data_IF_168573412086
#
_entry.id   IF_168573412086
#
_cell.length_a   1.000
_cell.length_b   1.000
_cell.length_c   1.000
_cell.angle_alpha   90.00
_cell.angle_beta   90.00
_cell.angle_gamma   90.00
#
_symmetry.space_group_name_H-M   'P 1'
#
loop_
_entity.id
_entity.type
_entity.pdbx_description
1 polymer ?
#
# COMPACT_ATOMS: atom_id res chain seq x y z
N UNK A 1 22.98 57.17 -4.21
CA UNK A 1 22.25 56.41 -2.68
C UNK A 1 23.44 55.29 -2.46
N UNK A 2 24.48 55.42 -2.02
CA UNK A 2 25.25 54.50 -1.39
C UNK A 2 24.51 53.91 -0.42
N UNK A 3 24.00 52.48 -0.66
CA UNK A 3 23.87 51.47 0.17
C UNK A 3 24.85 50.93 1.28
N UNK A 4 24.32 51.64 2.74
CA UNK A 4 25.68 51.10 3.35
C UNK A 4 25.93 49.22 3.78
N UNK A 5 27.24 48.86 4.06
CA UNK A 5 27.51 48.12 3.95
C UNK A 5 26.55 46.56 4.97
N UNK A 6 26.22 47.07 5.61
CA UNK A 6 25.49 46.44 6.37
C UNK A 6 24.38 46.18 6.11
N UNK A 7 23.51 46.90 5.38
CA UNK A 7 22.36 46.66 4.62
C UNK A 7 22.79 46.11 3.54
N UNK A 8 23.53 45.66 2.66
CA UNK A 8 24.00 44.99 1.86
C UNK A 8 24.72 43.76 2.50
N UNK A 9 24.95 43.49 3.29
CA UNK A 9 24.98 42.34 4.05
C UNK A 9 23.67 41.55 4.28
N UNK A 10 22.79 42.59 4.97
CA UNK A 10 21.31 41.46 5.14
C UNK A 10 20.70 41.52 4.12
N UNK A 11 20.89 42.04 2.74
CA UNK A 11 19.94 41.34 1.64
C UNK A 11 20.78 40.63 1.24
N UNK A 12 21.74 40.33 1.28
CA UNK A 12 22.58 39.36 0.30
C UNK A 12 22.13 38.05 1.58
N UNK A 13 22.60 38.23 2.93
CA UNK A 13 22.61 37.16 4.05
C UNK A 13 20.71 36.67 3.90
N UNK A 14 20.03 37.83 4.19
CA UNK A 14 18.59 37.62 4.57
C UNK A 14 17.93 37.25 3.08
N UNK A 15 18.45 37.32 1.95
CA UNK A 15 17.80 37.13 0.13
C UNK A 15 18.43 35.77 -0.20
N UNK A 16 19.64 35.36 0.70
CA UNK A 16 19.85 34.10 0.29
C UNK A 16 19.68 33.01 0.97
N UNK A 17 19.26 33.60 2.00
CA UNK A 17 19.11 32.43 3.42
C UNK A 17 17.39 32.29 3.32
N UNK A 18 16.35 33.42 2.79
CA UNK A 18 14.91 33.19 2.45
C UNK A 18 14.99 32.91 0.92
N UNK A 19 15.70 32.89 0.05
CA UNK A 19 15.51 32.08 -1.55
C UNK A 19 16.15 30.57 -1.28
N UNK A 20 16.89 30.17 -0.21
CA UNK A 20 17.18 28.60 0.16
C UNK A 20 15.84 28.20 0.43
N UNK A 21 15.55 28.85 1.74
CA UNK A 21 14.34 28.52 2.54
C UNK A 21 13.12 28.20 1.27
N UNK A 22 12.38 29.37 1.04
CA UNK A 22 11.81 28.96 -0.46
C UNK A 22 11.78 27.92 -1.16
N UNK A 23 13.12 27.81 -1.88
CA UNK A 23 13.63 26.72 -2.81
C UNK A 23 12.92 25.50 -1.94
N UNK A 24 13.74 25.15 -0.70
CA UNK A 24 13.90 23.98 -0.15
C UNK A 24 12.55 23.94 0.41
N UNK A 25 11.36 25.18 0.66
CA UNK A 25 9.90 25.08 1.02
C UNK A 25 9.03 24.30 -0.09
N UNK A 26 9.21 24.82 -1.41
CA UNK A 26 8.68 24.65 -2.87
C UNK A 26 9.11 22.96 -3.21
N UNK A 27 10.42 23.00 -2.86
CA UNK A 27 10.86 21.42 -2.84
C UNK A 27 10.60 20.12 -2.85
N UNK A 28 10.62 20.60 -0.91
CA UNK A 28 9.54 19.52 -0.20
C UNK A 28 8.34 19.52 -0.18
N UNK A 29 7.43 20.65 -0.98
CA UNK A 29 5.83 20.12 -0.81
C UNK A 29 5.16 19.69 -2.10
N UNK A 30 6.09 19.27 -3.11
CA UNK A 30 6.05 18.58 -4.25
C UNK A 30 5.92 16.96 -3.97
N UNK A 31 4.83 16.68 -4.03
CA UNK A 31 4.40 15.45 -4.27
C UNK A 31 4.47 14.29 -5.37
N UNK A 32 5.45 13.25 -5.50
CA UNK A 32 5.38 12.25 -6.78
C UNK A 32 4.68 12.71 -7.93
N UNK A 33 5.09 12.69 -8.83
CA UNK A 33 4.38 12.59 -10.17
C UNK A 33 3.64 11.04 -10.99
N UNK A 34 4.33 10.54 -10.81
CA UNK A 34 4.09 9.54 -11.71
C UNK A 34 3.57 8.22 -10.69
N UNK A 35 4.20 8.11 -9.40
CA UNK A 35 3.84 6.80 -8.59
C UNK A 35 2.19 7.02 -8.13
N UNK A 36 1.22 8.59 -8.41
CA UNK A 36 0.31 8.42 -8.15
C UNK A 36 -0.53 7.89 -8.91
N UNK A 37 -0.40 8.58 -9.70
CA UNK A 37 -1.37 8.12 -11.29
C UNK A 37 -2.00 6.78 -11.24
N UNK A 38 -1.80 5.61 -10.29
CA UNK A 38 -2.60 4.04 -10.48
C UNK A 38 -3.88 5.06 -9.80
N UNK A 39 -3.60 6.27 -8.87
CA UNK A 39 -5.23 6.22 -8.33
C UNK A 39 -6.01 7.22 -9.15
N UNK A 40 -5.36 8.14 -10.01
CA UNK A 40 -6.07 8.81 -10.55
C UNK A 40 -6.76 8.35 -11.80
N UNK A 41 -6.40 6.76 -12.24
CA UNK A 41 -6.18 6.73 -13.52
C UNK A 41 -7.39 5.08 -13.38
N UNK A 42 -7.56 5.09 -11.63
CA UNK A 42 -8.38 3.93 -11.81
C UNK A 42 -9.85 4.17 -12.00
N UNK A 43 -10.58 2.91 -12.76
CA UNK A 43 -11.60 2.73 -13.04
C UNK A 43 -12.22 3.28 -15.02
N UNK A 44 -10.65 3.81 -15.17
CA UNK A 44 -10.65 3.71 -16.80
C UNK A 44 -10.83 2.81 -17.48
N UNK A 45 -11.43 2.56 -19.03
CA UNK A 45 -11.36 1.78 -20.12
C UNK A 45 -12.42 0.93 -20.21
N UNK A 46 -12.58 0.47 -21.35
CA UNK A 46 -13.81 -0.08 -21.21
C UNK A 46 -13.45 -1.73 -20.93
N UNK A 47 -13.02 -2.27 -21.51
CA UNK A 47 -12.78 -3.38 -20.52
C UNK A 47 -12.91 -3.80 -19.07
N UNK A 48 -14.11 -4.81 -18.43
CA UNK A 48 -14.31 -4.72 -17.06
C UNK A 48 -13.71 -5.27 -16.41
N UNK A 49 -12.94 -6.00 -17.03
CA UNK A 49 -11.70 -6.96 -15.98
C UNK A 49 -10.64 -5.69 -15.74
N UNK A 50 -10.19 -4.96 -16.91
CA UNK A 50 -8.77 -3.73 -16.45
C UNK A 50 -9.85 -2.56 -15.77
N UNK A 51 -10.69 -1.94 -15.70
CA UNK A 51 -11.09 -1.30 -14.36
C UNK A 51 -11.25 -2.09 -13.26
N UNK A 52 -11.52 -3.32 -13.27
CA UNK A 52 -11.66 -3.80 -11.75
C UNK A 52 -10.02 -4.27 -11.38
N UNK A 53 -9.28 -4.60 -11.92
CA UNK A 53 -7.69 -4.44 -11.99
C UNK A 53 -7.55 -3.11 -11.62
N UNK A 54 -7.80 -2.14 -12.43
CA UNK A 54 -7.00 -0.91 -11.75
C UNK A 54 -7.13 -0.55 -10.51
N UNK A 55 -8.29 -1.08 -9.68
CA UNK A 55 -8.46 -0.78 -8.22
C UNK A 55 -8.02 -1.48 -7.71
N UNK A 56 -7.60 -2.88 -8.00
CA UNK A 56 -6.66 -4.04 -7.52
C UNK A 56 -5.00 -3.68 -7.01
N UNK A 57 -5.10 -3.03 -7.98
CA UNK A 57 -3.11 -2.48 -8.56
C UNK A 57 -3.35 -2.08 -7.33
N UNK A 58 -4.72 -0.69 -6.20
CA UNK A 58 -4.00 -0.15 -5.20
C UNK A 58 -3.89 -0.86 -3.95
N UNK A 59 -4.40 -2.66 -3.89
CA UNK A 59 -4.20 -3.44 -2.62
C UNK A 59 -2.97 -3.08 -1.74
N UNK A 60 -3.04 -3.06 -0.55
CA UNK A 60 -2.33 -3.01 0.37
C UNK A 60 -1.30 -4.48 0.12
N UNK A 61 0.48 -3.95 0.41
CA UNK A 61 1.43 -5.36 0.51
C UNK A 61 2.12 -5.28 1.17
N UNK A 62 2.75 -6.56 1.70
CA UNK A 62 4.20 -6.18 2.36
C UNK A 62 5.00 -5.61 1.91
N UNK A 63 5.68 -4.41 2.32
CA UNK A 63 6.55 -3.14 1.79
C UNK A 63 6.36 -2.85 0.96
N UNK A 64 5.07 -2.51 0.13
CA UNK A 64 4.52 -2.01 -0.64
C UNK A 64 5.12 -2.91 -2.27
N UNK A 65 5.48 -3.93 -1.90
CA UNK A 65 6.44 -4.99 -2.80
C UNK A 65 5.55 -4.85 -4.50
N UNK A 66 4.34 -4.58 -4.65
CA UNK A 66 3.46 -5.15 -5.63
C UNK A 66 3.58 -6.24 -6.27
N UNK A 67 3.86 -7.76 -6.34
CA UNK A 67 4.11 -8.35 -6.62
C UNK A 67 2.81 -9.41 -7.28
N UNK A 68 2.06 -8.66 -8.05
CA UNK A 68 0.99 -9.56 -8.91
C UNK A 68 1.68 -9.32 -10.39
N UNK A 69 1.58 -10.67 -10.67
CA UNK A 69 1.44 -10.91 -12.38
C UNK A 69 0.19 -11.13 -13.31
N UNK A 70 -0.52 -10.17 -13.94
CA UNK A 70 -1.64 -10.93 -14.45
C UNK A 70 -2.09 -11.01 -15.84
N UNK A 71 -2.17 -12.56 -16.01
CA UNK A 71 -2.96 -13.12 -17.35
C UNK A 71 -3.84 -13.14 -17.28
N UNK A 72 -4.17 -11.67 -19.03
CA UNK A 72 -5.79 -11.75 -19.55
C UNK A 72 -6.04 -12.45 -20.26
N UNK A 73 -5.07 -12.96 -21.40
CA UNK A 73 -5.54 -13.97 -22.47
C UNK A 73 -6.34 -14.52 -22.95
N UNK A 74 -7.12 -15.73 -22.44
CA UNK A 74 -8.52 -15.49 -21.78
C UNK A 74 -9.46 -14.97 -21.55
N UNK A 75 -10.44 -14.91 -22.64
CA UNK A 75 -11.75 -13.63 -22.44
C UNK A 75 -12.36 -13.98 -21.05
N UNK A 76 -12.89 -13.44 -20.69
CA UNK A 76 -13.56 -12.98 -19.43
C UNK A 76 -12.99 -13.54 -18.05
N UNK A 77 -11.61 -14.22 -18.42
CA UNK A 77 -10.58 -14.82 -16.96
C UNK A 77 -9.51 -13.54 -16.93
N UNK A 78 -9.19 -13.58 -15.46
CA UNK A 78 -7.95 -12.92 -15.02
C UNK A 78 -7.29 -14.26 -14.12
N UNK A 79 -6.00 -14.95 -14.94
CA UNK A 79 -5.05 -15.57 -13.83
C UNK A 79 -4.18 -14.59 -13.18
N UNK A 80 -4.03 -15.03 -11.84
CA UNK A 80 -3.24 -13.98 -11.02
C UNK A 80 -1.93 -14.96 -10.71
N UNK A 81 -0.91 -14.60 -11.13
CA UNK A 81 0.43 -15.06 -10.46
C UNK A 81 1.13 -14.14 -9.70
N UNK A 82 2.07 -14.72 -8.90
CA UNK A 82 3.12 -14.07 -8.04
C UNK A 82 4.28 -14.08 -8.44
N UNK A 83 4.78 -12.32 -8.96
CA UNK A 83 6.29 -11.98 -9.11
C UNK A 83 6.83 -12.83 -8.11
N UNK A 84 7.39 -13.73 -8.28
CA UNK A 84 8.45 -14.32 -7.32
C UNK A 84 9.73 -13.57 -7.31
N UNK A 85 10.45 -13.26 -8.07
CA UNK A 85 11.50 -11.86 -7.93
C UNK A 85 10.99 -10.77 -6.81
N UNK A 86 9.33 -10.46 -6.66
CA UNK A 86 9.47 -9.36 -5.36
C UNK A 86 9.29 -10.45 -4.00
N UNK A 87 9.02 -11.40 -4.02
CA UNK A 87 9.11 -11.83 -2.93
C UNK A 87 9.90 -11.30 -1.65
N UNK A 88 9.76 -11.69 -0.14
CA UNK A 88 10.68 -10.84 0.84
C UNK A 88 11.35 -12.41 1.97
N UNK A 89 11.98 -13.21 0.95
CA UNK A 89 12.59 -14.27 2.00
C UNK A 89 13.29 -13.62 3.13
N UNK A 90 13.82 -12.90 3.70
CA UNK A 90 13.95 -12.52 5.29
C UNK A 90 13.06 -12.05 6.03
N UNK A 91 12.15 -11.31 5.53
CA UNK A 91 11.04 -10.46 6.21
C UNK A 91 9.33 -11.43 6.52
N UNK A 92 9.53 -12.34 5.41
CA UNK A 92 8.53 -13.24 5.22
C UNK A 92 8.78 -14.32 4.16
N UNK A 93 9.67 -15.17 5.43
CA UNK A 93 9.87 -16.48 4.30
C UNK A 93 8.77 -17.51 4.15
N UNK A 94 7.77 -17.45 4.52
CA UNK A 94 6.95 -18.14 4.68
C UNK A 94 5.64 -17.92 3.23
N UNK A 95 6.49 -16.44 2.69
CA UNK A 95 5.63 -15.73 1.92
C UNK A 95 3.73 -15.72 2.55
N UNK A 96 3.81 -15.63 3.99
CA UNK A 96 2.28 -15.50 4.69
C UNK A 96 1.61 -13.95 4.23
N UNK A 97 2.65 -12.89 4.29
CA UNK A 97 2.21 -11.55 4.22
C UNK A 97 1.86 -11.40 3.04
N UNK A 98 2.94 -11.89 1.91
CA UNK A 98 2.45 -11.79 0.40
C UNK A 98 1.53 -12.48 -0.12
N UNK A 99 0.82 -13.27 0.65
CA UNK A 99 -0.42 -14.56 0.13
C UNK A 99 -1.30 -13.10 0.52
N UNK A 100 -1.36 -12.99 2.04
CA UNK A 100 -2.03 -12.16 2.45
C UNK A 100 -2.92 -10.53 1.31
N UNK A 101 -1.42 -10.24 1.14
CA UNK A 101 -1.27 -9.34 0.16
C UNK A 101 -2.17 -9.28 -1.55
N UNK A 102 -2.24 -10.75 -1.79
CA UNK A 102 -2.89 -11.23 -2.88
C UNK A 102 -3.98 -11.47 -2.93
N UNK A 103 -4.55 -11.81 -1.55
CA UNK A 103 -6.06 -12.02 -1.19
C UNK A 103 -6.68 -10.75 -1.15
N UNK A 104 -5.82 -9.48 -0.76
CA UNK A 104 -6.26 -8.06 -0.73
C UNK A 104 -6.39 -7.53 -2.31
N UNK A 105 -5.65 -8.06 -2.90
CA UNK A 105 -5.90 -7.57 -4.08
C UNK A 105 -6.98 -8.57 -5.30
N UNK A 106 -7.29 -9.86 -4.91
CA UNK A 106 -8.53 -10.64 -5.23
C UNK A 106 -9.82 -9.35 -4.44
N UNK A 107 -10.05 -9.16 -3.57
CA UNK A 107 -11.22 -8.86 -2.89
C UNK A 107 -11.29 -7.69 -3.18
N UNK A 108 -10.46 -6.29 -3.47
CA UNK A 108 -10.21 -5.01 -4.35
C UNK A 108 -10.57 -5.55 -6.20
N UNK A 109 -10.53 -6.46 -6.49
CA UNK A 109 -11.09 -6.41 -8.38
C UNK A 109 -12.47 -7.18 -7.57
N UNK A 110 -12.70 -7.86 -7.14
CA UNK A 110 -14.08 -8.39 -6.95
C UNK A 110 -15.49 -7.25 -6.41
N UNK A 111 -14.82 -6.43 -5.21
CA UNK A 111 -15.41 -5.50 -4.92
C UNK A 111 -15.67 -4.67 -6.12
N UNK A 112 -14.85 -4.12 -7.07
CA UNK A 112 -14.64 -2.90 -8.16
C UNK A 112 -15.48 -3.53 -9.46
N UNK A 113 -15.53 -5.15 -9.25
CA UNK A 113 -16.47 -5.67 -10.60
C UNK A 113 -17.62 -5.62 -10.21
N UNK A 114 -18.24 -6.28 -9.16
CA UNK A 114 -19.60 -5.68 -8.48
C UNK A 114 -20.29 -4.42 -9.02
N UNK A 115 -19.78 -3.17 -8.65
CA UNK A 115 -19.84 -1.90 -9.00
C UNK A 115 -20.50 -2.00 -10.79
N UNK A 116 -19.41 -2.77 -11.22
CA UNK A 116 -19.47 -2.71 -12.89
C UNK A 116 -20.80 -3.68 -13.46
N UNK A 117 -21.84 -4.31 -12.28
CA UNK A 117 -22.28 -5.21 -12.43
C UNK A 117 -21.93 -6.41 -13.23
N UNK A 118 -20.84 -6.66 -13.08
CA UNK A 118 -19.59 -7.84 -13.20
C UNK A 118 -19.70 -8.98 -11.94
N UNK A 119 -20.59 -10.36 -11.84
CA UNK A 119 -19.91 -11.26 -10.65
C UNK A 119 -18.70 -11.44 -11.57
N UNK A 120 -17.75 -12.31 -9.94
CA UNK A 120 -16.67 -13.25 -10.24
C UNK A 120 -16.48 -13.77 -9.38
N UNK A 121 -16.42 -14.78 -10.08
CA UNK A 121 -15.70 -16.08 -9.29
C UNK A 121 -14.17 -16.49 -9.09
N UNK A 122 -13.94 -16.20 -8.28
CA UNK A 122 -12.62 -16.56 -7.63
C UNK A 122 -12.27 -18.06 -7.26
N UNK A 123 -11.33 -18.76 -8.11
CA UNK A 123 -10.86 -20.35 -8.12
C UNK A 123 -9.06 -19.88 -7.48
N UNK A 124 -9.04 -20.10 -6.10
CA UNK A 124 -7.59 -20.03 -5.00
C UNK A 124 -7.04 -21.32 -5.56
N UNK A 125 -5.76 -21.55 -5.93
CA UNK A 125 -4.62 -22.15 -6.58
C UNK A 125 -5.17 -23.21 -7.65
N UNK A 126 -5.51 -22.70 -8.38
CA UNK A 126 -6.29 -23.86 -9.02
C UNK A 126 -5.22 -25.06 -9.73
N UNK A 127 -4.03 -24.85 -9.80
CA UNK A 127 -2.92 -25.98 -10.14
C UNK A 127 -2.43 -26.59 -8.78
N UNK A 128 -3.08 -26.67 -8.04
CA UNK A 128 -2.55 -26.89 -6.65
C UNK A 128 -1.18 -25.51 -5.36
N UNK A 129 -0.50 -25.80 -4.56
CA UNK A 129 0.31 -25.00 -4.00
C UNK A 129 0.88 -25.48 -3.21
N UNK A 130 2.52 -25.19 -2.70
CA UNK A 130 3.43 -25.84 -1.77
C UNK A 130 3.17 -25.05 -0.98
N UNK A 131 2.95 -25.65 0.37
CA UNK A 131 2.82 -25.58 1.71
C UNK A 131 4.03 -24.81 2.69
N UNK A 132 5.49 -24.63 1.61
CA UNK A 132 5.86 -23.91 2.38
C UNK A 132 6.66 -22.86 1.89
N UNK A 133 6.81 -22.07 0.48
CA UNK A 133 6.69 -21.10 -0.51
C UNK A 133 5.53 -20.99 -1.53
N UNK A 134 5.45 -20.08 -1.54
CA UNK A 134 4.90 -19.32 -3.21
C UNK A 134 5.76 -19.93 -4.65
N UNK A 135 5.09 -20.20 -5.30
CA UNK A 135 6.38 -20.42 -6.63
C UNK A 135 5.20 -19.98 -7.99
N UNK A 136 5.45 -20.30 -9.01
CA UNK A 136 5.70 -19.68 -10.45
C UNK A 136 4.06 -20.43 -10.98
N UNK A 137 3.34 -21.35 -10.32
CA UNK A 137 2.14 -21.82 -10.41
C UNK A 137 1.02 -20.50 -9.85
N UNK A 138 -0.38 -20.59 -10.45
CA UNK A 138 -1.10 -19.61 -10.44
C UNK A 138 -1.68 -19.55 -9.19
N UNK A 139 -1.74 -18.34 -8.38
CA UNK A 139 -2.34 -18.17 -7.27
C UNK A 139 -3.46 -18.13 -6.79
N UNK A 140 -4.49 -17.31 -7.94
CA UNK A 140 -5.88 -17.50 -8.03
C UNK A 140 -6.24 -17.51 -10.13
N UNK A 141 -7.81 -18.07 -10.02
CA UNK A 141 -8.43 -18.01 -11.54
C UNK A 141 -9.10 -17.12 -10.91
N UNK A 142 -9.51 -16.10 -11.80
CA UNK A 142 -11.14 -15.54 -11.57
C UNK A 142 -12.06 -15.45 -13.02
N UNK A 143 -13.13 -15.51 -12.92
CA UNK A 143 -14.00 -15.70 -13.70
C UNK A 143 -14.77 -14.60 -13.95
N UNK A 144 -15.03 -13.78 -14.55
CA UNK A 144 -16.13 -12.52 -14.73
C UNK A 144 -17.48 -12.80 -15.79
N UNK A 145 -18.52 -12.53 -15.13
CA UNK A 145 -19.72 -12.31 -15.96
C UNK A 145 -20.53 -11.18 -15.46
N UNK A 146 -21.20 -11.21 -16.41
CA UNK A 146 -21.92 -9.86 -16.67
C UNK A 146 -23.41 -10.53 -15.63
N UNK A 147 -23.46 -10.42 -15.08
CA UNK A 147 -24.65 -10.52 -13.70
C UNK A 147 -25.54 -8.97 -13.41
N UNK A 148 -26.80 -8.61 -13.56
CA UNK A 148 -27.39 -7.12 -13.32
C UNK A 148 -28.08 -7.86 -12.50
N UNK A 149 -27.89 -9.03 -11.11
CA UNK A 149 -28.34 -8.85 -9.88
C UNK A 149 -27.47 -8.92 -8.89
N UNK A 150 -25.72 -9.03 -8.75
CA UNK A 150 -24.81 -8.86 -8.38
C UNK A 150 -25.09 -7.26 -7.52
N UNK A 151 -24.83 -7.93 -6.53
CA UNK A 151 -25.16 -6.01 -5.39
C UNK A 151 -23.94 -5.68 -5.31
N UNK A 152 -23.64 -4.51 -5.12
CA UNK A 152 -22.26 -3.73 -5.54
C UNK A 152 -22.05 -3.86 -4.13
N UNK A 153 -20.35 -4.15 -3.82
CA UNK A 153 -20.16 -3.98 -2.51
C UNK A 153 -20.22 -2.84 -1.78
N UNK A 154 -20.81 -2.47 -0.46
CA UNK A 154 -20.55 -1.12 -0.24
C UNK A 154 -19.23 -0.58 0.22
N UNK A 155 -18.28 -1.65 0.49
CA UNK A 155 -17.24 -1.27 1.04
C UNK A 155 -16.06 -0.25 -0.13
N UNK A 156 -16.63 -0.99 -1.28
CA UNK A 156 -15.92 -0.06 -2.46
C UNK A 156 -15.69 1.41 -2.27
N UNK A 157 -16.58 1.62 -2.08
CA UNK A 157 -16.96 3.35 -1.57
C UNK A 157 -15.73 3.90 -0.99
N UNK A 158 -14.56 3.20 0.01
CA UNK A 158 -13.62 3.28 0.61
C UNK A 158 -12.46 3.25 0.22
N UNK A 159 -12.58 2.67 -1.20
CA UNK A 159 -11.28 1.85 -1.47
C UNK A 159 -9.90 3.14 -1.99
N UNK A 160 -10.75 4.44 -2.49
CA UNK A 160 -9.19 4.59 -2.77
C UNK A 160 -9.24 5.98 -1.50
N UNK A 161 -9.91 6.37 -0.77
CA UNK A 161 -9.34 6.63 0.58
C UNK A 161 -8.59 6.11 1.35
N UNK A 162 -8.41 4.79 1.41
CA UNK A 162 -8.29 4.13 2.30
C UNK A 162 -6.59 4.24 2.62
N UNK A 163 -5.52 4.36 3.42
CA UNK A 163 -4.79 4.49 3.39
C UNK A 163 -4.11 3.55 5.11
N UNK A 164 -2.37 3.68 4.41
CA UNK A 164 -1.76 3.11 5.86
C UNK A 164 -1.03 4.01 6.47
N UNK A 165 -1.56 4.67 7.40
CA UNK A 165 -1.32 5.71 8.62
C UNK A 165 -0.61 5.00 9.37
N UNK A 166 0.85 5.75 9.21
CA UNK A 166 2.26 5.37 10.34
C UNK A 166 2.68 6.57 10.98
N UNK A 167 1.21 7.50 11.72
CA UNK A 167 1.71 8.24 12.45
C UNK A 167 0.60 8.26 13.40
N UNK A 168 1.25 8.60 14.93
CA UNK A 168 0.31 8.39 16.30
C UNK A 168 -0.86 8.73 16.09
N UNK A 169 -1.77 7.64 16.53
CA UNK A 169 -3.58 8.14 16.41
C UNK A 169 -3.95 8.85 17.90
N UNK A 170 -4.93 9.89 17.95
CA UNK A 170 -5.39 10.58 18.49
C UNK A 170 -6.43 9.51 19.78
N UNK A 171 -5.17 9.35 21.02
CA UNK A 171 -5.96 8.62 22.20
C UNK A 171 -6.78 9.41 22.86
N UNK A 172 -7.11 10.66 22.69
CA UNK A 172 -8.00 11.40 23.63
C UNK A 172 -9.52 10.71 23.17
N UNK A 173 -9.21 10.11 21.99
CA UNK A 173 -10.98 9.78 21.35
C UNK A 173 -11.33 8.03 21.27
N UNK A 174 -11.78 7.27 22.34
CA UNK A 174 -12.35 6.14 22.99
C UNK A 174 -12.63 5.50 21.64
N UNK A 175 -12.84 4.62 21.67
CA UNK A 175 -13.55 3.82 20.72
C UNK A 175 -14.81 2.98 21.23
N UNK A 176 -16.23 3.26 20.62
CA UNK A 176 -17.13 2.61 21.30
C UNK A 176 -17.23 0.90 21.69
N UNK A 177 -17.34 0.28 22.71
CA UNK A 177 -17.51 -0.68 23.04
C UNK A 177 -17.87 -1.94 22.44
N UNK A 178 -18.98 -1.59 21.00
CA UNK A 178 -19.40 -2.64 20.36
C UNK A 178 -18.48 -2.32 19.14
N UNK A 179 -17.32 -1.74 18.76
CA UNK A 179 -16.80 -1.80 17.38
C UNK A 179 -16.81 -3.14 17.12
N UNK A 180 -16.35 -3.22 17.96
CA UNK A 180 -15.54 -5.08 17.60
C UNK A 180 -16.32 -6.17 17.05
N UNK A 181 -17.93 -5.86 17.43
CA UNK A 181 -19.25 -6.31 17.57
C UNK A 181 -19.98 -5.92 15.88
N UNK A 182 -19.64 -4.87 15.43
CA UNK A 182 -19.99 -4.42 14.40
C UNK A 182 -19.17 -4.54 13.33
N UNK A 183 -17.81 -4.74 13.50
CA UNK A 183 -16.97 -5.45 12.31
C UNK A 183 -16.54 -6.74 12.13
N UNK A 184 -17.47 -7.19 13.27
CA UNK A 184 -17.54 -8.98 13.00
C UNK A 184 -18.65 -9.48 11.95
N UNK A 185 -19.95 -8.46 12.04
CA UNK A 185 -20.89 -8.97 10.84
C UNK A 185 -20.62 -8.55 9.71
N UNK A 186 -19.77 -8.21 9.06
CA UNK A 186 -18.87 -7.63 7.82
C UNK A 186 -18.21 -8.56 7.20
N UNK A 187 -17.48 -9.33 8.14
CA UNK A 187 -16.52 -10.38 7.87
C UNK A 187 -16.76 -12.01 7.30
N UNK A 188 -16.90 -12.33 6.07
CA UNK A 188 -16.44 -13.65 5.56
C UNK A 188 -15.47 -14.96 6.42
N UNK A 189 -14.74 -14.55 7.56
CA UNK A 189 -14.02 -14.97 8.38
C UNK A 189 -13.67 -15.01 10.13
N UNK A 190 -12.74 -15.24 10.57
CA UNK A 190 -12.15 -15.15 11.77
C UNK A 190 -11.22 -13.72 11.66
N UNK A 191 -11.73 -13.29 12.75
CA UNK A 191 -11.20 -11.67 12.93
C UNK A 191 -11.11 -11.65 14.79
N UNK A 192 -10.50 -10.98 15.35
CA UNK A 192 -10.26 -10.63 16.67
C UNK A 192 -9.55 -9.14 16.71
N UNK A 193 -9.67 -8.74 18.14
CA UNK A 193 -9.30 -7.50 18.83
C UNK A 193 -9.67 -7.50 19.90
N UNK A 194 -8.71 -5.98 20.22
CA UNK A 194 -9.05 -5.90 22.03
C UNK A 194 -9.06 -4.36 22.01
N UNK A 195 -9.84 -3.91 22.96
CA UNK A 195 -10.19 -2.19 23.53
C UNK A 195 -9.72 -2.56 24.75
N UNK A 196 -9.26 -3.18 24.95
CA UNK A 196 -8.73 -3.30 26.30
C UNK A 196 -7.24 -2.67 26.45
N UNK A 197 -7.36 -1.28 27.46
CA UNK A 197 -5.92 -0.85 28.08
C UNK A 197 -4.55 -1.63 28.02
N UNK A 198 -4.49 -2.73 29.33
CA UNK A 198 -3.91 -3.52 29.70
C UNK A 198 -3.28 -4.61 27.98
N UNK A 199 -3.89 -5.17 27.41
CA UNK A 199 -3.87 -5.97 26.67
C UNK A 199 -3.84 -5.44 25.31
N UNK A 200 -3.62 -4.19 25.28
CA UNK A 200 -3.19 -2.91 24.09
C UNK A 200 -1.87 -2.72 24.68
N UNK A 201 -1.59 -2.56 25.62
CA UNK A 201 -0.01 -2.25 26.02
C UNK A 201 0.46 -3.25 26.01
N UNK A 202 0.02 -4.36 26.17
CA UNK A 202 1.28 -6.01 25.83
C UNK A 202 1.55 -6.24 24.21
N UNK A 203 0.06 -5.82 23.94
CA UNK A 203 0.56 -6.13 22.43
C UNK A 203 1.50 -4.93 21.46
N UNK A 204 1.51 -3.29 21.93
CA UNK A 204 2.41 -2.47 21.74
C UNK A 204 3.92 -2.92 22.16
N UNK A 205 3.95 -3.39 23.46
CA UNK A 205 5.36 -3.85 23.46
C UNK A 205 5.59 -5.13 22.91
N UNK A 206 5.10 -6.12 22.38
CA UNK A 206 5.17 -7.20 21.98
C UNK A 206 5.80 -6.53 20.09
N UNK A 207 5.13 -6.03 19.65
CA UNK A 207 5.40 -5.24 18.56
C UNK A 207 6.18 -4.77 18.24
N UNK A 208 6.84 -4.03 19.03
CA UNK A 208 7.91 -2.91 19.22
C UNK A 208 9.39 -3.93 19.30
N UNK A 209 9.11 -5.14 20.12
CA UNK A 209 10.06 -6.16 20.42
C UNK A 209 10.05 -6.84 19.03
N UNK A 210 9.05 -7.13 18.23
CA UNK A 210 9.63 -8.06 17.00
C UNK A 210 10.34 -6.84 15.86
N UNK A 211 9.26 -5.88 16.33
CA UNK A 211 10.04 -4.43 15.01
C UNK A 211 11.79 -4.48 15.64
N UNK A 212 12.18 -4.48 16.84
CA UNK A 212 13.54 -4.40 17.27
C UNK A 212 14.55 -5.68 16.71
N UNK A 213 13.83 -6.97 17.08
CA UNK A 213 14.46 -8.02 16.90
C UNK A 213 14.77 -7.96 14.75
N UNK A 214 13.81 -7.44 14.12
CA UNK A 214 13.78 -7.45 12.61
C UNK A 214 14.49 -6.23 12.00
N UNK A 215 14.81 -5.29 13.16
CA UNK A 215 15.77 -3.91 12.47
C UNK A 215 17.33 -4.18 13.26
N UNK A 216 17.46 -5.29 14.31
CA UNK A 216 18.69 -5.32 14.59
C UNK A 216 19.20 -6.74 13.81
N UNK A 217 18.57 -7.32 13.43
CA UNK A 217 18.90 -8.00 12.24
C UNK A 217 19.29 -8.25 10.81
N UNK A 218 20.52 -8.03 11.04
CA UNK A 218 21.30 -7.48 9.35
C UNK A 218 20.78 -7.43 8.21
N UNK A 219 20.29 -9.04 8.10
CA UNK A 219 19.96 -9.46 7.13
C UNK A 219 18.29 -9.13 6.32
N UNK A 220 17.51 -8.98 7.85
CA UNK A 220 16.15 -8.79 7.62
C UNK A 220 15.85 -7.31 7.35
N UNK A 221 17.12 -6.25 8.11
CA UNK A 221 16.80 -4.91 7.94
C UNK A 221 17.60 -4.72 6.66
N UNK A 222 18.50 -5.35 6.01
CA UNK A 222 19.14 -5.43 4.72
C UNK A 222 18.40 -5.35 3.55
N UNK A 223 17.39 -6.42 4.00
CA UNK A 223 15.49 -6.48 3.32
C UNK A 223 15.12 -5.24 2.82
N UNK A 224 14.92 -4.50 3.99
CA UNK A 224 13.67 -3.12 3.80
C UNK A 224 14.90 -2.18 3.55
N UNK A 225 16.14 -2.04 4.05
CA UNK A 225 16.49 -0.68 2.93
C UNK A 225 17.22 -1.04 1.77
N UNK A 226 16.75 -2.07 1.27
CA UNK A 226 16.90 -2.40 -0.74
C UNK A 226 15.68 -1.88 -1.08
N UNK A 227 14.73 -1.64 0.03
CA UNK A 227 13.38 -1.46 -0.36
C UNK A 227 12.79 -0.20 -0.32
N UNK A 228 13.71 0.67 0.14
CA UNK A 228 13.77 2.27 1.04
C UNK A 228 13.85 3.30 -0.45
N UNK A 229 12.82 3.86 -0.58
CA UNK A 229 12.81 5.11 -1.71
C UNK A 229 12.41 6.43 -1.36
N UNK A 230 13.79 6.81 -1.05
CA UNK A 230 13.69 8.11 -0.56
C UNK A 230 13.75 9.32 -1.66
N UNK A 231 12.89 10.38 -1.25
CA UNK A 231 12.72 11.41 -1.70
C UNK A 231 11.74 10.88 -3.03
N UNK A 232 11.33 12.12 -3.81
CA UNK A 232 10.29 11.71 -4.93
C UNK A 232 10.85 11.44 -5.79
N UNK A 233 11.80 11.70 -6.44
CA UNK A 233 12.38 11.38 -7.34
C UNK A 233 12.71 9.70 -7.55
N UNK A 234 13.02 9.35 -6.24
CA UNK A 234 13.03 7.64 -5.93
C UNK A 234 12.02 6.89 -6.17
N UNK A 235 11.01 7.75 -5.45
CA UNK A 235 9.34 7.08 -5.49
C UNK A 235 8.84 7.11 -7.02
N UNK A 236 9.02 8.17 -7.78
CA UNK A 236 8.50 7.83 -9.13
C UNK A 236 9.58 6.70 -10.05
N UNK A 237 10.69 6.68 -9.77
CA UNK A 237 11.40 5.72 -11.21
C UNK A 237 11.06 4.17 -10.21
N UNK A 238 10.59 4.26 -9.04
CA UNK A 238 10.57 2.79 -8.03
C UNK A 238 9.17 3.07 -7.46
N UNK A 239 7.83 2.57 -8.23
CA UNK A 239 6.89 3.10 -6.85
C UNK A 239 6.37 2.22 -6.37
N UNK A 240 7.21 1.07 -5.84
CA UNK A 240 7.24 0.06 -4.74
C UNK A 240 8.18 0.49 -3.92
N UNK A 241 7.75 -0.37 -2.91
CA UNK A 241 8.71 -0.35 -1.59
C UNK A 241 8.13 0.88 -0.49
N UNK A 242 9.41 1.05 0.37
CA UNK A 242 8.71 1.95 1.55
C UNK A 242 8.66 3.31 1.79
N UNK A 243 8.44 4.41 0.97
CA UNK A 243 8.21 5.69 0.61
C UNK A 243 8.92 6.11 2.14
N UNK A 244 10.03 7.19 1.54
CA UNK A 244 10.99 8.28 3.10
C UNK A 244 10.76 9.20 1.79
N UNK A 245 9.44 10.19 1.84
CA UNK A 245 9.23 11.80 1.45
C UNK A 245 8.85 12.85 2.77
N UNK A 246 9.17 14.01 2.14
CA UNK A 246 9.10 14.86 2.63
C UNK A 246 10.72 15.67 3.00
N UNK A 247 10.25 16.79 3.98
CA UNK A 247 11.69 17.98 3.34
C UNK A 247 12.78 17.36 3.27
N UNK A 248 13.33 16.35 4.77
CA UNK A 248 14.75 15.82 5.14
C UNK A 248 14.78 15.07 4.37
N UNK A 249 14.07 13.89 3.79
CA UNK A 249 14.28 12.83 2.50
C UNK A 249 14.37 13.92 0.70
N UNK A 250 14.22 14.66 0.70
CA UNK A 250 14.17 15.48 -0.50
C UNK A 250 15.54 15.99 -0.67
N UNK A 251 16.18 16.07 -0.13
CA UNK A 251 17.54 16.47 0.46
C UNK A 251 17.91 15.38 0.25
N UNK A 252 18.11 13.99 0.65
CA UNK A 252 18.91 12.60 0.65
C UNK A 252 18.74 12.00 -0.90
N UNK A 253 17.76 12.47 -1.21
CA UNK A 253 17.43 11.46 -2.78
C UNK A 253 17.61 12.54 -4.17
#
# INVERSE_FOLDING_TARGET
>A
MTLSRRRTLALIGGGVILAATAGLGAVASRKPRTALLPWDNAGLGDDPRKRALSYALLAPNPHNRQPWLVDLRQPGEVTLFVDTAKLLPKTDPFNRQITIGLGCFLELMRMAASHDGQRVEITPFPDGFDDRALDARPVARATFAADPTVTPDPLFAHALDRRSTKEPYDLTRPLPADTLDQLAVVLHGRFGGTIDAAEVAAWRAFTHEALRIEIETPRTYKESVDLFRIGRAEVDANPDGIDFTGPLFETLG
#
